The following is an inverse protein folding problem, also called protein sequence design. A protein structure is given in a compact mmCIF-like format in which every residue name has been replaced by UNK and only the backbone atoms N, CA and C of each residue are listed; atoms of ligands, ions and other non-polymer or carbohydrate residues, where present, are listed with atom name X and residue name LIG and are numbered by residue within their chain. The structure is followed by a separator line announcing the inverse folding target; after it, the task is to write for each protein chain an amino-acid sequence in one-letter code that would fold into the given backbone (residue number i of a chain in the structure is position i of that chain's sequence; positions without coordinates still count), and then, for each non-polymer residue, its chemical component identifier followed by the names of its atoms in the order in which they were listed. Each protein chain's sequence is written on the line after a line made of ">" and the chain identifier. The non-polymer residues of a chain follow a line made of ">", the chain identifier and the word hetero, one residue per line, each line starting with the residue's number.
data_IF_879972216680
#
_entry.id   IF_879972216680
#
_cell.length_a   1.000
_cell.length_b   1.000
_cell.length_c   1.000
_cell.angle_alpha   90.00
_cell.angle_beta   90.00
_cell.angle_gamma   90.00
#
_symmetry.space_group_name_H-M   'P 1'
#
loop_
_entity.id
_entity.type
_entity.pdbx_description
1 polymer ?
#
# COMPACT_ATOMS: atom_id res chain seq x y z
N UNK A 1 -0.07 -5.47 18.82
CA UNK A 1 -0.34 -4.51 17.82
C UNK A 1 1.14 -3.68 17.15
N UNK A 2 1.13 -3.99 15.94
CA UNK A 2 2.41 -3.51 15.03
C UNK A 2 2.10 -1.97 14.39
N UNK A 3 2.69 -1.02 14.66
CA UNK A 3 2.86 0.12 13.66
C UNK A 3 3.70 0.06 12.47
N UNK A 4 3.89 0.24 11.20
CA UNK A 4 4.69 0.39 10.61
C UNK A 4 4.52 1.65 9.55
N UNK A 5 5.52 2.67 9.96
CA UNK A 5 5.88 3.94 8.94
C UNK A 5 6.69 3.72 8.18
N UNK A 6 6.55 4.03 7.02
CA UNK A 6 7.50 4.24 5.60
C UNK A 6 7.16 5.15 4.51
N UNK A 7 8.40 5.65 4.19
CA UNK A 7 8.41 6.86 2.93
C UNK A 7 8.75 5.81 2.07
N UNK A 8 8.18 5.72 0.84
CA UNK A 8 8.12 4.83 -0.24
C UNK A 8 9.00 6.19 -1.21
N UNK A 9 9.59 5.60 -2.51
CA UNK A 9 10.43 6.06 -2.95
C UNK A 9 9.50 7.15 -4.46
N UNK A 10 9.46 8.30 -4.50
CA UNK A 10 9.08 8.92 -5.65
C UNK A 10 8.97 8.15 -7.03
N UNK A 11 7.78 8.69 -7.93
CA UNK A 11 7.26 7.48 -8.96
C UNK A 11 8.75 7.18 -10.07
N UNK A 12 8.98 8.74 -10.18
CA UNK A 12 10.50 8.90 -11.04
C UNK A 12 11.35 7.78 -10.33
N UNK A 13 11.72 7.52 -9.54
CA UNK A 13 12.10 6.20 -8.96
C UNK A 13 12.31 4.81 -9.89
N UNK A 14 13.36 4.15 -10.18
CA UNK A 14 13.41 3.04 -11.05
C UNK A 14 13.07 1.91 -10.56
N UNK A 15 12.52 1.36 -11.30
CA UNK A 15 10.82 0.05 -10.96
C UNK A 15 11.78 -0.87 -9.56
N UNK A 16 13.08 -1.46 -9.78
CA UNK A 16 13.39 -2.11 -9.35
C UNK A 16 13.73 -1.94 -7.61
N UNK A 17 14.22 -0.69 -7.67
CA UNK A 17 14.30 0.21 -6.48
C UNK A 17 12.75 0.31 -5.87
N UNK A 18 11.65 0.81 -6.72
CA UNK A 18 10.28 0.36 -6.06
C UNK A 18 10.42 -0.79 -5.36
N UNK A 19 10.72 -2.00 -6.68
CA UNK A 19 9.86 -3.19 -6.46
C UNK A 19 11.10 -3.77 -4.80
N UNK A 20 11.99 -3.47 -4.45
CA UNK A 20 12.77 -3.65 -3.36
C UNK A 20 11.95 -3.24 -2.33
N UNK A 21 11.77 -1.98 -2.25
CA UNK A 21 11.04 -1.51 -1.23
C UNK A 21 9.37 -2.42 -0.91
N UNK A 22 8.60 -2.82 -1.79
CA UNK A 22 7.69 -3.30 -1.56
C UNK A 22 7.94 -4.86 -0.90
N UNK A 23 9.05 -5.20 -1.63
CA UNK A 23 9.22 -6.88 -1.42
C UNK A 23 10.23 -6.57 0.40
N UNK A 24 10.79 -5.98 0.10
CA UNK A 24 11.07 -5.30 2.26
C UNK A 24 10.11 -4.92 2.89
N UNK A 25 8.80 -4.88 2.40
CA UNK A 25 7.68 -3.36 3.18
C UNK A 25 6.91 -4.65 3.77
N UNK A 26 6.52 -6.11 2.52
CA UNK A 26 6.19 -7.30 2.84
C UNK A 26 6.46 -7.93 3.70
N UNK A 27 7.57 -8.23 3.41
CA UNK A 27 9.06 -9.39 4.76
C UNK A 27 8.70 -8.56 5.85
N UNK A 28 8.24 -7.32 6.62
CA UNK A 28 8.07 -7.03 7.57
C UNK A 28 6.80 -7.42 7.46
N UNK A 29 5.57 -7.04 7.12
CA UNK A 29 4.55 -7.33 7.62
C UNK A 29 4.23 -8.74 7.83
N UNK A 30 4.84 -9.85 7.06
CA UNK A 30 4.98 -11.24 7.31
C UNK A 30 5.61 -11.44 8.81
N UNK A 31 6.41 -10.56 9.22
CA UNK A 31 7.05 -11.09 10.40
C UNK A 31 6.32 -10.35 11.81
N UNK A 32 5.35 -9.82 11.32
CA UNK A 32 4.27 -9.12 12.24
C UNK A 32 2.87 -10.55 12.48
N UNK A 33 2.51 -11.05 13.98
CA UNK A 33 1.94 -11.76 13.87
C UNK A 33 0.31 -11.55 13.73
N UNK A 34 -0.35 -12.54 12.66
CA UNK A 34 -1.45 -12.45 12.15
C UNK A 34 -2.42 -11.76 12.97
N UNK A 35 -2.40 -12.05 14.23
CA UNK A 35 -3.73 -12.05 15.57
C UNK A 35 -3.17 -10.54 15.64
N UNK A 36 -1.96 -9.49 15.22
CA UNK A 36 -2.13 -8.47 15.94
C UNK A 36 -2.55 -7.26 14.62
N UNK A 37 -2.93 -6.59 15.36
CA UNK A 37 -3.41 -5.23 14.54
C UNK A 37 -2.47 -4.79 14.12
N UNK A 38 -2.32 -4.20 12.71
CA UNK A 38 -1.02 -3.75 11.62
C UNK A 38 -1.81 -2.58 11.47
N UNK A 39 -1.22 -1.57 11.42
CA UNK A 39 -1.36 -0.60 11.25
C UNK A 39 -0.19 0.43 9.76
N UNK A 40 -0.51 0.21 8.49
CA UNK A 40 0.65 0.85 8.07
C UNK A 40 0.21 2.49 7.26
N UNK A 41 1.36 3.45 7.63
CA UNK A 41 1.07 4.80 7.33
C UNK A 41 2.54 5.20 7.27
N UNK A 42 2.38 6.70 6.67
CA UNK A 42 3.35 7.41 6.46
C UNK A 42 2.73 7.88 4.45
N UNK A 43 4.25 8.36 3.96
CA UNK A 43 4.00 8.60 2.65
C UNK A 43 4.53 7.90 1.70
N UNK A 44 3.77 7.01 0.98
CA UNK A 44 3.78 5.81 -0.15
C UNK A 44 3.98 6.44 -1.17
N UNK A 45 3.90 7.49 -1.79
CA UNK A 45 3.90 8.61 -2.89
C UNK A 45 3.19 7.43 -3.58
N UNK A 46 1.99 7.56 -3.44
CA UNK A 46 1.06 6.47 -3.83
C UNK A 46 -0.21 7.34 -4.20
N UNK A 47 -0.86 7.23 -6.03
CA UNK A 47 -2.13 7.82 -6.30
C UNK A 47 -2.95 6.51 -6.10
N UNK A 48 -3.97 6.33 -5.53
CA UNK A 48 -5.27 5.47 -5.81
C UNK A 48 -6.17 5.60 -5.83
N UNK A 49 -7.13 5.49 -6.86
CA UNK A 49 -8.23 5.73 -8.23
C UNK A 49 -9.77 5.57 -7.39
N UNK A 50 -10.59 6.25 -7.83
CA UNK A 50 -12.00 5.74 -7.36
C UNK A 50 -12.45 4.98 -7.81
N UNK A 51 -11.92 3.84 -8.90
CA UNK A 51 -12.07 2.43 -9.74
C UNK A 51 -11.95 1.29 -8.93
N UNK A 52 -12.71 1.17 -7.77
CA UNK A 52 -11.89 -0.12 -6.93
C UNK A 52 -12.94 -1.20 -7.27
N UNK A 53 -12.60 -1.46 -9.22
CA UNK A 53 -13.15 -2.57 -9.56
C UNK A 53 -11.92 -3.82 -9.13
N UNK A 54 -12.17 -4.57 -8.91
CA UNK A 54 -11.32 -5.63 -8.24
C UNK A 54 -10.43 -5.56 -6.67
N UNK A 55 -10.83 -4.48 -6.28
CA UNK A 55 -10.11 -4.10 -4.94
C UNK A 55 -11.46 -3.63 -3.80
N UNK A 56 -12.74 -4.24 -4.10
CA UNK A 56 -13.75 -3.38 -3.20
C UNK A 56 -13.44 -3.81 -2.20
N UNK A 57 -12.99 -4.84 -1.77
CA UNK A 57 -12.61 -5.53 -0.05
C UNK A 57 -11.82 -4.36 0.46
N UNK A 58 -11.04 -3.89 -0.34
CA UNK A 58 -9.55 -3.14 0.64
C UNK A 58 -9.93 -1.49 0.30
N UNK A 59 -10.62 -1.26 -0.72
CA UNK A 59 -10.65 0.45 -1.02
C UNK A 59 -12.12 1.30 -0.77
N UNK A 60 -12.42 2.27 -0.23
CA UNK A 60 -13.22 3.23 -0.28
C UNK A 60 -13.56 4.25 -1.49
N UNK A 61 -14.38 4.09 -2.00
CA UNK A 61 -14.84 5.14 -3.19
C UNK A 61 -14.34 6.48 -2.88
N UNK A 62 -13.66 6.96 -2.49
CA UNK A 62 -12.88 8.46 -1.98
C UNK A 62 -11.61 8.93 -2.43
N UNK A 63 -11.26 8.41 -3.27
CA UNK A 63 -9.41 9.22 -4.00
C UNK A 63 -9.99 9.64 -5.14
N UNK A 64 -9.02 11.21 -5.21
CA UNK A 64 -9.27 11.86 -6.69
C UNK A 64 -7.70 11.09 -7.70
N UNK A 65 -7.91 10.76 -8.55
CA UNK A 65 -6.61 10.65 -9.85
C UNK A 65 -7.07 9.24 -10.08
N UNK A 66 -6.05 9.18 -11.59
CA UNK A 66 -5.53 7.75 -12.00
C UNK A 66 -4.21 7.34 -11.34
N UNK A 67 -4.62 5.91 -11.10
CA UNK A 67 -3.59 5.03 -10.37
C UNK A 67 -2.08 4.60 -10.90
N UNK A 68 -1.37 5.33 -10.12
CA UNK A 68 0.44 5.37 -10.45
C UNK A 68 0.77 3.88 -9.92
N UNK A 69 1.94 3.23 -10.84
CA UNK A 69 2.80 2.35 -10.42
C UNK A 69 2.64 2.10 -9.21
N UNK A 70 3.01 3.04 -8.04
CA UNK A 70 3.52 2.93 -7.14
C UNK A 70 1.41 2.43 -6.45
N UNK A 71 0.87 3.29 -6.89
CA UNK A 71 -0.32 3.05 -6.40
C UNK A 71 -0.96 1.45 -6.33
N UNK A 72 -0.96 0.81 -7.99
CA UNK A 72 -1.23 -0.36 -8.03
C UNK A 72 -0.18 -1.15 -7.19
N UNK A 73 0.90 -0.96 -6.74
CA UNK A 73 1.79 -1.90 -6.22
C UNK A 73 1.17 -2.10 -4.72
N UNK A 74 0.75 -0.99 -4.02
CA UNK A 74 0.15 -0.73 -2.70
C UNK A 74 -1.35 -1.75 -2.49
N UNK A 75 -2.00 -1.06 -3.15
CA UNK A 75 -3.08 -1.90 -3.65
C UNK A 75 -2.86 -3.58 -3.68
N UNK A 76 -1.85 -3.79 -4.40
CA UNK A 76 -1.75 -5.37 -4.71
C UNK A 76 -1.25 -5.80 -2.89
N UNK A 77 0.01 -5.14 -2.66
CA UNK A 77 0.17 -5.44 -1.09
C UNK A 77 -0.99 -5.44 0.24
N UNK A 78 -1.54 -4.20 -0.32
CA UNK A 78 -3.39 -4.65 0.82
C UNK A 78 -3.86 -5.72 0.18
N UNK A 79 -4.13 -5.84 -1.07
CA UNK A 79 -5.03 -7.26 -1.09
C UNK A 79 -4.53 -8.22 -0.59
N UNK A 80 -2.58 -8.89 -0.74
CA UNK A 80 -2.28 -9.61 -0.22
C UNK A 80 -2.51 -10.26 1.06
N UNK A 81 -2.32 -9.43 1.52
CA UNK A 81 -2.31 -9.49 3.29
C UNK A 81 -3.43 -8.96 4.31
N UNK A 82 -4.57 -8.57 3.30
CA UNK A 82 -5.98 -8.62 3.61
C UNK A 82 -6.20 -6.85 4.33
N UNK A 83 -5.30 -6.07 4.32
CA UNK A 83 -5.29 -4.78 4.94
C UNK A 83 -6.30 -4.09 4.32
N UNK A 84 -6.82 -2.85 5.00
CA UNK A 84 -7.92 -2.18 4.09
C UNK A 84 -7.04 -0.51 4.15
N UNK A 85 -7.41 0.14 3.18
CA UNK A 85 -7.35 1.35 2.79
C UNK A 85 -7.94 2.02 3.42
N UNK A 86 -7.75 3.20 4.14
CA UNK A 86 -8.64 3.93 5.40
C UNK A 86 -8.81 5.57 4.55
N UNK A 87 -7.54 5.64 3.78
CA UNK A 87 -7.58 7.08 2.95
C UNK A 87 -6.18 7.41 2.52
N UNK A 88 -5.83 7.91 1.58
CA UNK A 88 -5.06 9.05 1.25
C UNK A 88 -4.91 10.40 1.75
N UNK A 89 -4.11 10.96 2.05
CA UNK A 89 -4.40 12.62 2.19
C UNK A 89 -3.47 13.02 1.27
#
# INVERSE_FOLDING_TARGET
>A
MNIIQCYAHTNDSNDDIKDQFYEQLQSIIEKCPRKDLIILMGDLNTKVEIDNTGYEDIMRRHELGQRNENGERFANLCAFNKLVIGGTI
#
